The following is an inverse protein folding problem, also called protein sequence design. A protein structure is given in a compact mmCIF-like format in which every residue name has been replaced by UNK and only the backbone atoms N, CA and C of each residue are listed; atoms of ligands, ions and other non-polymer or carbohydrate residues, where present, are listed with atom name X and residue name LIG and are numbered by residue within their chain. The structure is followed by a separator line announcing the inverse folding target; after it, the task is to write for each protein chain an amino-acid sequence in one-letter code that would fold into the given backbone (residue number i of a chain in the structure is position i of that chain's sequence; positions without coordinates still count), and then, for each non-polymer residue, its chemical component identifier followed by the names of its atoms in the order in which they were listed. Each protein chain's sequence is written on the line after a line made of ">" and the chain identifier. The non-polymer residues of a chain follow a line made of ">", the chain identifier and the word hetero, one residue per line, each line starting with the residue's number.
data_IF_711370007519
#
_entry.id   IF_711370007519
#
_cell.length_a   1.000
_cell.length_b   1.000
_cell.length_c   1.000
_cell.angle_alpha   90.00
_cell.angle_beta   90.00
_cell.angle_gamma   90.00
#
_symmetry.space_group_name_H-M   'P 1'
#
loop_
_entity.id
_entity.type
_entity.pdbx_description
1 polymer ?
#
# COMPACT_ATOMS: atom_id res chain seq x y z
N UNK A 1 45.61 -10.90 -42.13
CA UNK A 1 44.72 -10.90 -40.81
C UNK A 1 43.24 -11.06 -41.14
N UNK A 2 42.46 -11.60 -42.22
CA UNK A 2 41.39 -11.91 -42.78
C UNK A 2 41.14 -13.63 -42.03
N UNK A 3 40.18 -13.32 -41.11
CA UNK A 3 40.12 -14.36 -40.35
C UNK A 3 38.52 -14.48 -39.35
N UNK A 4 37.59 -12.98 -39.91
CA UNK A 4 36.14 -13.00 -38.83
C UNK A 4 34.97 -12.75 -40.12
N UNK A 5 34.86 -13.34 -41.36
CA UNK A 5 34.13 -13.55 -41.87
C UNK A 5 33.02 -14.88 -42.35
N UNK A 6 33.70 -15.83 -41.68
CA UNK A 6 33.29 -17.45 -42.24
C UNK A 6 32.79 -17.96 -40.50
N UNK A 7 31.94 -16.84 -39.84
CA UNK A 7 30.98 -17.08 -38.55
C UNK A 7 30.07 -16.72 -39.16
N UNK A 8 28.57 -17.14 -39.90
CA UNK A 8 27.10 -16.34 -40.04
C UNK A 8 27.02 -17.55 -41.15
N UNK A 9 27.29 -18.74 -41.45
CA UNK A 9 26.19 -19.60 -42.14
C UNK A 9 26.12 -21.01 -41.46
N UNK A 10 25.64 -20.89 -40.38
CA UNK A 10 24.91 -22.02 -39.42
C UNK A 10 23.90 -21.91 -38.53
N UNK A 11 22.77 -20.89 -39.29
CA UNK A 11 21.68 -21.20 -38.31
C UNK A 11 20.54 -21.93 -39.08
N UNK A 12 19.76 -22.70 -38.76
CA UNK A 12 18.87 -23.99 -39.67
C UNK A 12 17.59 -22.83 -39.51
N UNK A 13 17.38 -23.30 -40.94
CA UNK A 13 15.54 -22.91 -40.96
C UNK A 13 14.43 -23.09 -40.34
N UNK A 14 14.28 -22.68 -39.44
CA UNK A 14 13.06 -23.73 -38.57
C UNK A 14 12.77 -22.91 -37.54
N UNK A 15 11.93 -22.01 -37.43
CA UNK A 15 10.49 -21.15 -36.75
C UNK A 15 9.48 -21.07 -37.95
N UNK A 16 8.87 -21.82 -38.04
CA UNK A 16 7.48 -21.49 -38.27
C UNK A 16 6.65 -20.85 -37.45
N UNK A 17 6.46 -19.62 -37.56
CA UNK A 17 5.06 -19.32 -36.86
C UNK A 17 3.93 -18.21 -37.12
N UNK A 18 2.77 -18.76 -37.63
CA UNK A 18 1.85 -18.51 -38.72
C UNK A 18 1.78 -17.01 -38.02
N UNK A 19 1.75 -16.20 -38.66
CA UNK A 19 0.99 -14.73 -38.78
C UNK A 19 -0.95 -15.14 -38.58
N UNK A 20 -1.63 -14.81 -37.68
CA UNK A 20 -2.80 -14.78 -37.63
C UNK A 20 -2.82 -13.75 -37.08
N UNK A 21 -3.87 -13.17 -38.07
CA UNK A 21 -4.17 -11.50 -37.93
C UNK A 21 -5.16 -11.36 -36.57
N UNK A 22 -4.73 -10.42 -35.40
CA UNK A 22 -5.62 -10.06 -34.64
C UNK A 22 -6.72 -9.39 -35.18
N UNK A 23 -8.42 -9.86 -34.87
CA UNK A 23 -8.89 -8.65 -35.22
C UNK A 23 -9.17 -7.61 -34.64
N UNK A 24 -9.51 -5.93 -35.38
CA UNK A 24 -9.82 -4.96 -34.66
C UNK A 24 -11.22 -5.30 -33.93
N UNK A 25 -10.75 -4.46 -32.72
CA UNK A 25 -12.68 -3.87 -32.17
C UNK A 25 -13.26 -5.03 -31.96
N UNK A 26 -13.31 -6.17 -30.84
CA UNK A 26 -14.68 -5.71 -30.31
C UNK A 26 -14.82 -4.94 -29.75
N UNK A 27 -15.64 -3.95 -29.80
CA UNK A 27 -15.89 -2.93 -28.84
C UNK A 27 -16.58 -3.29 -27.42
N UNK A 28 -15.61 -3.50 -25.91
CA UNK A 28 -15.69 -3.36 -24.86
C UNK A 28 -16.97 -3.11 -24.01
N UNK A 29 -18.41 -3.32 -24.87
CA UNK A 29 -19.26 -2.77 -24.26
C UNK A 29 -19.11 -2.40 -22.19
N UNK A 30 -18.43 -1.27 -22.27
CA UNK A 30 -18.30 -0.79 -20.76
C UNK A 30 -19.80 -0.76 -20.09
N UNK A 31 -20.37 -1.97 -19.50
CA UNK A 31 -21.33 -2.21 -19.05
C UNK A 31 -21.26 -1.65 -17.83
N UNK A 32 -22.85 -0.69 -17.19
CA UNK A 32 -23.32 0.26 -17.28
C UNK A 32 -22.76 -0.08 -15.28
N UNK A 33 -21.55 0.96 -14.64
CA UNK A 33 -21.23 0.35 -13.43
C UNK A 33 -22.21 1.02 -12.26
N UNK A 34 -23.05 0.30 -11.79
CA UNK A 34 -23.93 -0.01 -10.53
C UNK A 34 -22.79 0.00 -9.49
N UNK A 35 -23.10 1.25 -8.53
CA UNK A 35 -21.93 1.08 -7.42
C UNK A 35 -22.22 -0.03 -6.38
N UNK A 36 -21.19 -1.04 -6.09
CA UNK A 36 -21.20 -1.75 -5.44
C UNK A 36 -20.86 -1.31 -4.22
N UNK A 37 -21.05 -2.10 -3.10
CA UNK A 37 -20.52 -1.24 -1.40
C UNK A 37 -20.13 -2.63 -0.94
N UNK A 38 -18.75 -3.12 -0.56
CA UNK A 38 -18.30 -4.31 0.28
C UNK A 38 -17.76 -3.88 1.74
N UNK A 39 -18.52 -4.59 2.95
CA UNK A 39 -17.34 -4.08 4.24
C UNK A 39 -16.24 -5.18 4.35
N UNK A 40 -15.48 -4.64 4.67
CA UNK A 40 -13.80 -5.34 4.92
C UNK A 40 -13.60 -5.52 6.24
N UNK A 41 -14.20 -6.89 6.73
CA UNK A 41 -13.98 -7.21 8.38
C UNK A 41 -12.63 -7.85 7.97
N UNK A 42 -11.71 -7.96 7.69
CA UNK A 42 -10.28 -8.47 7.31
C UNK A 42 -9.43 -7.01 8.13
N UNK A 43 -10.40 -5.48 7.68
CA UNK A 43 -9.35 -4.45 8.33
C UNK A 43 -9.71 -3.90 9.24
N UNK A 44 -8.59 -3.33 9.99
CA UNK A 44 -8.71 -2.74 11.49
C UNK A 44 -8.49 -1.25 11.45
N UNK A 45 -8.74 -0.49 12.57
CA UNK A 45 -8.29 0.86 12.15
C UNK A 45 -7.68 1.13 13.59
N UNK A 46 -6.79 2.14 13.60
CA UNK A 46 -6.05 2.35 14.73
C UNK A 46 -5.98 4.06 14.93
N UNK A 47 -6.66 4.41 15.78
CA UNK A 47 -6.41 5.91 15.57
C UNK A 47 -5.37 6.75 17.01
N UNK A 48 -4.86 7.81 16.74
CA UNK A 48 -3.52 8.59 16.87
C UNK A 48 -4.43 9.83 16.81
N UNK A 49 -4.32 10.28 18.48
CA UNK A 49 -4.85 11.60 18.93
C UNK A 49 -3.71 12.02 19.25
N UNK A 50 -3.41 13.65 19.22
CA UNK A 50 -2.66 14.76 19.66
C UNK A 50 -1.99 15.31 19.37
N UNK A 51 -1.06 16.69 19.96
CA UNK A 51 -0.71 17.34 19.18
C UNK A 51 0.79 17.00 18.34
N UNK A 52 1.53 15.73 19.09
CA UNK A 52 2.53 15.16 18.56
C UNK A 52 2.19 14.23 17.37
N UNK A 53 1.08 13.78 17.23
CA UNK A 53 0.49 12.58 16.48
C UNK A 53 1.75 12.85 14.92
N UNK A 54 1.35 13.50 14.24
CA UNK A 54 2.25 13.49 13.24
C UNK A 54 3.68 13.46 12.88
N UNK A 55 4.37 14.03 14.18
CA UNK A 55 5.91 14.44 13.79
C UNK A 55 6.02 12.57 14.79
N UNK A 56 5.60 12.52 15.86
CA UNK A 56 5.56 11.01 15.79
C UNK A 56 5.25 9.63 14.85
N UNK A 57 4.37 10.05 14.62
CA UNK A 57 4.48 8.95 13.31
C UNK A 57 5.47 9.08 12.31
N UNK A 58 5.72 10.54 11.94
CA UNK A 58 6.67 10.49 11.06
C UNK A 58 8.26 10.20 10.80
N UNK A 59 8.56 9.68 12.87
CA UNK A 59 9.78 9.35 12.87
C UNK A 59 10.05 7.42 13.21
N UNK A 60 8.36 6.92 12.59
CA UNK A 60 8.43 5.21 12.54
C UNK A 60 8.27 4.75 10.91
N UNK A 61 7.20 5.83 10.33
CA UNK A 61 7.24 5.43 8.66
C UNK A 61 7.93 6.24 7.76
N UNK A 62 8.07 4.99 6.60
CA UNK A 62 8.84 5.57 5.43
C UNK A 62 8.39 6.44 4.90
N UNK A 63 7.63 7.30 4.55
CA UNK A 63 6.61 7.75 3.77
C UNK A 63 6.93 9.43 4.86
N UNK A 64 6.41 10.81 3.89
CA UNK A 64 6.29 11.53 4.64
C UNK A 64 4.91 12.15 4.81
N UNK A 65 4.66 12.05 5.91
CA UNK A 65 3.23 12.30 6.92
C UNK A 65 3.14 13.74 7.07
N UNK A 66 3.47 14.67 6.53
CA UNK A 66 3.81 16.21 6.62
C UNK A 66 3.05 16.44 5.38
N UNK A 67 3.34 15.52 4.17
CA UNK A 67 2.70 15.82 2.96
C UNK A 67 1.33 15.16 2.95
N UNK A 68 0.51 15.05 3.96
CA UNK A 68 -0.64 14.30 4.03
C UNK A 68 -1.92 14.67 3.87
N UNK A 69 -2.72 14.87 2.37
CA UNK A 69 -3.65 15.77 2.08
C UNK A 69 -4.72 15.25 2.66
N UNK A 70 -5.19 13.96 2.18
CA UNK A 70 -6.16 13.02 2.62
C UNK A 70 -5.76 11.54 3.56
N UNK A 71 -5.20 11.28 2.51
CA UNK A 71 -4.56 9.57 2.83
C UNK A 71 -3.47 9.63 2.28
N UNK A 72 -2.00 8.52 2.93
CA UNK A 72 -0.69 8.08 2.96
C UNK A 72 -0.54 6.76 2.78
N UNK A 73 -0.20 5.85 2.02
CA UNK A 73 0.22 4.49 2.16
C UNK A 73 1.38 4.72 2.98
N UNK A 74 2.06 3.79 3.59
CA UNK A 74 3.13 4.09 4.53
C UNK A 74 3.20 2.40 5.26
N UNK A 75 5.24 2.38 5.18
CA UNK A 75 5.48 0.85 6.00
C UNK A 75 6.38 1.46 6.92
N UNK A 76 5.79 0.52 8.00
CA UNK A 76 6.80 0.56 9.50
C UNK A 76 7.91 -0.29 9.47
N UNK A 77 9.36 -0.38 9.81
CA UNK A 77 10.57 -1.04 9.61
C UNK A 77 11.02 -1.57 10.82
N UNK A 78 11.95 -2.52 10.75
CA UNK A 78 12.46 -2.41 11.84
C UNK A 78 13.68 -1.82 11.64
N UNK A 79 15.26 -1.85 12.66
CA UNK A 79 16.15 -1.04 12.40
C UNK A 79 17.12 -1.42 11.52
N UNK A 80 16.76 -2.56 11.04
CA UNK A 80 17.65 -3.49 10.05
C UNK A 80 16.94 -2.71 8.59
N UNK A 81 16.03 -2.32 8.68
CA UNK A 81 15.39 -1.85 7.03
C UNK A 81 14.19 -2.75 6.45
N UNK A 82 14.06 -3.72 7.14
CA UNK A 82 12.75 -4.88 7.14
C UNK A 82 11.30 -4.64 7.45
N UNK A 83 10.90 -4.46 5.96
CA UNK A 83 9.00 -4.22 6.51
C UNK A 83 8.28 -5.17 7.67
N UNK A 84 7.42 -4.66 8.14
CA UNK A 84 7.33 -5.24 9.57
C UNK A 84 5.89 -5.24 9.88
N UNK A 85 5.47 -3.98 8.94
CA UNK A 85 3.45 -3.90 8.64
C UNK A 85 3.83 -2.58 7.67
N UNK A 86 2.38 -2.67 6.83
CA UNK A 86 1.85 -1.74 5.86
C UNK A 86 0.77 -1.36 6.19
N UNK A 87 0.58 0.15 6.08
CA UNK A 87 -0.86 1.05 6.28
C UNK A 87 -1.10 2.09 5.73
N UNK A 88 -2.61 2.58 5.80
CA UNK A 88 -2.64 3.37 5.16
C UNK A 88 -3.13 4.67 6.02
N UNK A 89 -2.45 5.66 6.11
CA UNK A 89 -2.15 6.78 7.31
C UNK A 89 -3.35 7.92 6.50
N UNK A 90 -4.71 8.22 7.31
CA UNK A 90 -5.68 9.32 7.06
C UNK A 90 -5.62 10.29 8.16
N UNK A 91 -5.74 11.23 7.74
CA UNK A 91 -5.60 12.63 8.36
C UNK A 91 -7.22 13.29 8.25
N UNK A 92 -7.38 13.11 9.87
CA UNK A 92 -8.62 13.47 10.45
C UNK A 92 -8.83 15.05 10.47
N UNK A 93 -7.45 15.05 10.59
CA UNK A 93 -7.20 16.64 12.07
C UNK A 93 -6.32 17.19 12.14
N UNK A 94 -5.49 17.87 11.92
CA UNK A 94 -4.05 18.58 12.54
C UNK A 94 -3.67 17.66 13.40
N UNK A 95 -4.27 17.06 14.87
CA UNK A 95 -4.17 16.57 15.92
C UNK A 95 -4.47 15.45 16.00
N UNK A 96 -5.25 14.77 14.67
CA UNK A 96 -5.50 13.18 14.96
C UNK A 96 -5.53 12.99 13.28
N UNK A 97 -4.86 11.40 13.36
CA UNK A 97 -4.63 10.25 12.54
C UNK A 97 -5.20 9.52 12.71
N UNK A 98 -5.61 8.55 11.39
CA UNK A 98 -6.45 6.72 11.59
C UNK A 98 -5.47 6.52 10.37
N UNK A 99 -4.71 5.28 11.24
CA UNK A 99 -3.87 4.13 10.89
C UNK A 99 -5.16 2.80 9.84
N UNK A 100 -4.99 2.59 8.76
CA UNK A 100 -5.76 1.60 8.46
C UNK A 100 -5.01 0.21 8.00
N UNK A 101 -5.23 -0.92 8.68
CA UNK A 101 -4.33 -1.97 8.81
C UNK A 101 -4.97 -3.51 8.43
N UNK A 102 -4.17 -4.47 8.39
CA UNK A 102 -4.84 -5.82 8.47
C UNK A 102 -5.06 -5.82 10.21
N UNK A 103 -6.54 -6.17 10.42
CA UNK A 103 -7.01 -6.35 11.86
C UNK A 103 -6.38 -7.41 12.65
N UNK A 104 -5.82 -8.60 12.10
CA UNK A 104 -4.65 -9.28 13.24
C UNK A 104 -3.45 -8.51 13.72
N UNK A 105 -2.98 -7.65 12.72
CA UNK A 105 -1.59 -6.50 12.69
C UNK A 105 -2.46 -5.34 13.88
N UNK A 106 -3.53 -5.38 14.42
CA UNK A 106 -4.00 -3.84 15.37
C UNK A 106 -3.23 -4.09 16.67
N UNK A 107 -2.99 -5.32 17.25
CA UNK A 107 -2.78 -5.08 18.85
C UNK A 107 -1.16 -5.25 18.45
N UNK A 108 -0.27 -5.89 17.57
CA UNK A 108 1.12 -6.07 17.36
C UNK A 108 1.55 -4.80 17.33
N UNK A 109 0.83 -3.69 15.70
CA UNK A 109 1.47 -2.60 15.94
C UNK A 109 1.40 -0.98 17.06
N UNK A 110 -0.07 -1.38 17.91
CA UNK A 110 -0.32 -0.92 18.96
C UNK A 110 0.96 -1.40 19.52
N UNK A 111 1.10 -2.33 20.19
CA UNK A 111 2.41 -2.51 20.92
C UNK A 111 3.66 -2.22 20.29
N UNK A 112 4.11 -1.88 18.96
CA UNK A 112 5.05 -1.26 18.37
C UNK A 112 4.83 0.32 19.00
N UNK A 113 3.35 0.68 18.33
CA UNK A 113 3.73 2.46 18.69
C UNK A 113 3.61 2.56 20.23
N UNK A 114 3.43 2.09 20.89
CA UNK A 114 3.65 2.10 22.09
C UNK A 114 4.83 1.82 23.03
N UNK A 115 5.91 1.38 22.35
CA UNK A 115 7.03 0.91 22.52
C UNK A 115 7.49 2.18 22.32
N UNK A 116 7.57 3.18 21.07
CA UNK A 116 8.35 4.25 20.74
C UNK A 116 7.44 5.67 21.44
N UNK A 117 6.81 5.28 21.70
CA UNK A 117 5.70 7.21 22.20
C UNK A 117 6.26 7.18 23.43
N UNK A 118 6.88 6.59 24.32
CA UNK A 118 8.08 8.00 25.26
C UNK A 118 7.44 8.82 25.84
N UNK A 119 8.06 10.01 25.13
CA UNK A 119 7.09 11.59 25.85
C UNK A 119 6.19 12.05 24.98
N UNK A 120 6.06 11.58 23.54
CA UNK A 120 5.12 11.99 22.79
C UNK A 120 3.49 12.03 23.01
N UNK A 121 2.97 13.21 22.99
CA UNK A 121 1.92 13.72 23.75
C UNK A 121 1.03 13.41 22.72
N UNK A 122 0.97 11.91 22.52
CA UNK A 122 -0.37 11.15 21.36
C UNK A 122 -0.75 9.77 22.47
N UNK A 123 -1.91 9.92 22.53
CA UNK A 123 -3.11 8.79 22.64
C UNK A 123 -2.98 7.50 21.50
N UNK A 124 -3.44 6.08 21.76
CA UNK A 124 -3.11 5.50 20.65
C UNK A 124 -4.56 4.62 21.15
N UNK A 125 -5.64 4.27 20.42
CA UNK A 125 -6.76 3.53 20.52
C UNK A 125 -7.34 2.73 19.46
N UNK A 126 -7.31 1.63 19.86
CA UNK A 126 -8.17 0.62 18.42
C UNK A 126 -9.67 1.21 18.52
N UNK A 127 -9.80 1.51 17.12
CA UNK A 127 -10.88 2.36 16.20
C UNK A 127 -11.78 0.89 15.81
N UNK A 128 -11.25 0.08 15.97
CA UNK A 128 -12.04 -1.39 14.68
C UNK A 128 -13.42 -1.12 14.80
N UNK A 129 -13.95 -1.24 16.07
CA UNK A 129 -15.07 -1.16 16.43
C UNK A 129 -16.26 -0.13 16.07
N UNK A 130 -15.18 0.99 16.21
CA UNK A 130 -15.70 2.36 15.69
C UNK A 130 -15.89 2.67 14.39
N UNK A 131 -15.09 2.02 13.94
CA UNK A 131 -14.96 2.99 12.16
C UNK A 131 -14.71 1.61 11.50
N UNK A 132 -15.92 1.52 10.81
CA UNK A 132 -16.46 0.49 9.56
C UNK A 132 -15.25 0.97 8.05
N UNK A 133 -14.92 -0.41 7.90
CA UNK A 133 -13.71 -0.07 6.45
C UNK A 133 -14.42 -0.64 5.15
N UNK A 134 -14.68 0.27 4.21
CA UNK A 134 -16.17 -0.17 2.81
C UNK A 134 -15.24 0.05 1.95
N UNK A 135 -15.38 -0.89 0.93
CA UNK A 135 -14.71 -1.20 -0.50
C UNK A 135 -15.69 -1.07 -1.51
N UNK A 136 -15.71 0.64 -2.57
CA UNK A 136 -16.41 0.70 -3.30
C UNK A 136 -15.86 0.11 -4.85
N UNK A 137 -16.81 -0.43 -5.79
CA UNK A 137 -16.22 -0.70 -7.10
C UNK A 137 -17.40 0.05 -8.20
#
# INVERSE_FOLDING_TARGET
>A
LAQWASIRSFLPSLIRRNMTTIPPSTSVSCRATKNFWTTLESRGTIRLQGPDSASFLQGLTTNDVSKIDQALATSFLNAQGRVLFEAIVFSLSKDSLLLDVPRIQVVEILRLLGRFKLRAKVELSDASDHVAVLAAA
#
